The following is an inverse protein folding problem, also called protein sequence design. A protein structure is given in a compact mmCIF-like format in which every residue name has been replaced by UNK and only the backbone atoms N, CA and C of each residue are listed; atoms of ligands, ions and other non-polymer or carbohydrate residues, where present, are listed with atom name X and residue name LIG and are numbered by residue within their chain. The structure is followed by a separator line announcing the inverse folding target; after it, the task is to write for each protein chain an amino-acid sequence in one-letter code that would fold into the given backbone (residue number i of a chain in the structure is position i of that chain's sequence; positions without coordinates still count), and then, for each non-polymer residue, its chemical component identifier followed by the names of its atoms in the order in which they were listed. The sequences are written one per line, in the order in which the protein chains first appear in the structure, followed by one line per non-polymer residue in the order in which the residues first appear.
data_IF_427834861625
#
_entry.id   IF_427834861625
#
_cell.length_a   1.000
_cell.length_b   1.000
_cell.length_c   1.000
_cell.angle_alpha   90.00
_cell.angle_beta   90.00
_cell.angle_gamma   90.00
#
_symmetry.space_group_name_H-M   'P 1'
#
loop_
_entity.id
_entity.type
_entity.pdbx_description
1 polymer ?
#
# COMPACT_ATOMS: atom_id res chain seq x y z
N UNK A 1 -16.23 -0.36 -40.48
CA UNK A 1 -14.91 -0.81 -40.00
C UNK A 1 -15.19 -0.16 -38.68
N UNK A 2 -16.04 -0.83 -37.35
CA UNK A 2 -16.56 0.39 -36.57
C UNK A 2 -15.32 0.00 -35.03
N UNK A 3 -14.45 1.39 -34.82
CA UNK A 3 -13.44 1.37 -34.11
C UNK A 3 -14.62 1.20 -32.47
N UNK A 4 -14.26 0.00 -32.02
CA UNK A 4 -14.89 -0.04 -30.57
C UNK A 4 -13.84 0.91 -30.02
N UNK A 5 -15.02 2.62 -29.91
CA UNK A 5 -14.44 3.46 -29.07
C UNK A 5 -15.03 3.23 -27.94
N UNK A 6 -14.33 2.27 -27.10
CA UNK A 6 -14.50 2.25 -25.19
C UNK A 6 -14.37 3.53 -24.60
N UNK A 7 -15.42 4.18 -24.39
CA UNK A 7 -15.23 5.45 -23.49
C UNK A 7 -14.83 5.52 -22.00
N UNK A 8 -15.46 4.04 -21.79
CA UNK A 8 -15.04 3.44 -20.59
C UNK A 8 -13.66 2.35 -20.29
N UNK A 9 -13.65 2.17 -19.26
CA UNK A 9 -12.48 0.96 -19.14
C UNK A 9 -12.67 0.44 -17.59
N UNK A 10 -13.15 -1.36 -17.47
CA UNK A 10 -12.96 -1.69 -16.20
C UNK A 10 -11.71 -2.31 -15.78
N UNK A 11 -11.65 -1.98 -14.49
CA UNK A 11 -10.29 -2.75 -13.58
C UNK A 11 -10.85 -3.35 -12.81
N UNK A 12 -11.09 -4.86 -12.39
CA UNK A 12 -11.15 -5.76 -11.67
C UNK A 12 -10.52 -5.69 -10.76
N UNK A 13 -11.16 -5.68 -9.29
CA UNK A 13 -10.11 -6.12 -7.70
C UNK A 13 -10.79 -6.69 -6.92
N UNK A 14 -10.29 -7.28 -6.49
CA UNK A 14 -10.37 -8.52 -5.15
C UNK A 14 -9.70 -8.28 -4.00
N UNK A 15 -10.40 -8.07 -2.73
CA UNK A 15 -9.52 -8.50 -1.59
C UNK A 15 -9.72 -10.62 -1.30
N UNK A 16 -9.34 -10.57 -0.40
CA UNK A 16 -8.87 -12.31 -0.39
C UNK A 16 -10.10 -12.52 0.56
N UNK A 17 -10.67 -13.33 -0.28
CA UNK A 17 -12.26 -14.04 0.38
C UNK A 17 -13.25 -13.39 -0.25
N UNK A 18 -13.26 -12.18 -0.75
CA UNK A 18 -14.26 -11.78 -1.40
C UNK A 18 -14.13 -11.72 -3.11
N UNK A 19 -15.43 -11.88 -3.40
CA UNK A 19 -15.55 -11.48 -4.66
C UNK A 19 -15.26 -10.02 -6.04
N UNK A 20 -15.03 -9.90 -6.91
CA UNK A 20 -14.42 -8.88 -8.02
C UNK A 20 -15.19 -7.62 -8.41
N UNK A 21 -14.80 -6.57 -7.86
CA UNK A 21 -15.89 -5.45 -7.56
C UNK A 21 -14.93 -4.83 -8.84
N UNK A 22 -15.89 -4.27 -9.64
CA UNK A 22 -15.57 -3.20 -10.66
C UNK A 22 -15.10 -2.16 -10.35
N UNK A 23 -13.73 -1.31 -10.90
CA UNK A 23 -13.53 -0.02 -11.21
C UNK A 23 -13.86 0.40 -12.47
N UNK A 24 -14.87 1.45 -13.02
CA UNK A 24 -14.97 2.24 -13.86
C UNK A 24 -14.82 3.38 -14.10
N UNK A 25 -13.35 3.38 -15.15
CA UNK A 25 -12.99 4.60 -15.33
C UNK A 25 -13.68 5.21 -16.41
N UNK A 26 -14.43 6.36 -16.65
CA UNK A 26 -14.55 7.04 -17.62
C UNK A 26 -13.89 7.81 -17.95
N UNK A 27 -13.15 8.08 -19.39
CA UNK A 27 -12.11 8.58 -20.13
C UNK A 27 -12.96 9.89 -20.69
N UNK A 28 -14.31 9.93 -21.00
CA UNK A 28 -14.80 11.28 -21.28
C UNK A 28 -15.53 12.33 -20.22
N UNK A 29 -15.47 12.26 -19.00
CA UNK A 29 -15.56 12.66 -17.64
C UNK A 29 -14.10 13.08 -17.32
N UNK A 30 -13.92 14.76 -17.87
CA UNK A 30 -13.03 15.84 -17.35
C UNK A 30 -13.60 16.15 -16.58
N UNK A 31 -14.62 16.38 -15.63
CA UNK A 31 -14.76 17.02 -14.32
C UNK A 31 -13.53 17.10 -12.97
N UNK A 32 -12.76 15.77 -13.06
CA UNK A 32 -11.69 15.49 -12.31
C UNK A 32 -10.54 14.56 -13.20
N UNK A 33 -9.42 14.72 -12.27
CA UNK A 33 -8.31 13.57 -12.70
C UNK A 33 -8.66 12.17 -12.70
N UNK A 34 -8.63 11.67 -14.05
CA UNK A 34 -8.94 10.30 -13.75
C UNK A 34 -8.15 9.02 -13.15
N UNK A 35 -7.10 9.30 -12.84
CA UNK A 35 -7.24 8.35 -11.35
C UNK A 35 -7.98 8.81 -9.89
N UNK A 36 -8.38 9.68 -10.12
CA UNK A 36 -9.09 10.59 -8.78
C UNK A 36 -10.06 9.51 -9.03
N UNK A 37 -11.36 9.39 -10.26
CA UNK A 37 -11.82 8.55 -10.46
C UNK A 37 -11.81 6.64 -10.10
N UNK A 38 -10.30 6.11 -9.91
CA UNK A 38 -10.26 4.92 -8.96
C UNK A 38 -10.04 5.23 -7.77
N UNK A 39 -9.37 6.40 -7.36
CA UNK A 39 -9.58 6.54 -5.74
C UNK A 39 -10.88 6.36 -4.99
N UNK A 40 -11.71 6.96 -5.67
CA UNK A 40 -12.83 7.34 -5.16
C UNK A 40 -13.86 5.94 -5.10
N UNK A 41 -13.63 5.34 -6.29
CA UNK A 41 -13.83 3.45 -6.44
C UNK A 41 -13.40 2.51 -5.06
N UNK A 42 -11.93 3.11 -5.16
CA UNK A 42 -11.19 2.27 -3.85
C UNK A 42 -11.60 2.88 -2.48
N UNK A 43 -12.41 4.04 -1.92
CA UNK A 43 -12.91 4.30 -0.95
C UNK A 43 -14.45 3.55 -0.84
N UNK A 44 -15.24 3.68 -1.75
CA UNK A 44 -16.38 2.67 -1.82
C UNK A 44 -16.23 1.33 -0.91
N UNK A 45 -15.00 0.68 -2.49
CA UNK A 45 -14.74 -0.88 -1.71
C UNK A 45 -14.54 -0.93 -0.57
N UNK A 46 -13.50 -0.43 -0.23
CA UNK A 46 -12.99 -0.69 1.15
C UNK A 46 -13.00 0.09 1.89
N UNK A 47 -14.13 1.36 2.49
CA UNK A 47 -14.48 2.15 3.23
C UNK A 47 -13.51 2.90 3.77
N UNK A 48 -12.66 2.81 3.26
CA UNK A 48 -11.37 4.40 3.81
C UNK A 48 -11.72 5.26 2.78
N UNK A 49 -11.57 6.62 3.60
CA UNK A 49 -11.51 7.95 3.20
C UNK A 49 -10.67 7.83 2.09
N UNK A 50 -11.14 9.06 0.94
CA UNK A 50 -10.01 9.01 -0.07
C UNK A 50 -8.61 9.93 0.55
N UNK A 51 -9.09 10.74 1.37
CA UNK A 51 -7.98 11.31 2.08
C UNK A 51 -7.12 10.62 3.01
N UNK A 52 -7.53 9.87 3.19
CA UNK A 52 -6.70 8.72 4.27
C UNK A 52 -5.59 7.37 3.23
N UNK A 53 -5.56 8.08 2.01
CA UNK A 53 -5.27 7.23 0.73
C UNK A 53 -3.97 7.90 -0.15
N UNK A 54 -3.26 7.41 0.14
CA UNK A 54 -1.41 8.11 -0.57
C UNK A 54 -1.07 8.14 -2.04
N UNK A 55 -1.45 6.49 -2.07
CA UNK A 55 -1.64 6.22 -4.11
C UNK A 55 -2.02 4.87 -4.19
N UNK A 56 -1.70 4.72 -5.38
CA UNK A 56 -2.18 3.34 -6.04
C UNK A 56 -0.79 2.90 -6.76
N UNK A 57 -0.52 1.31 -6.75
CA UNK A 57 0.79 1.05 -7.75
C UNK A 57 0.17 0.08 -8.02
N UNK A 58 0.41 -0.01 -9.68
CA UNK A 58 -0.03 -1.55 -10.43
C UNK A 58 1.64 -2.21 -10.34
N UNK A 59 1.47 -3.55 -10.50
CA UNK A 59 2.31 -4.51 -10.43
C UNK A 59 2.47 -4.85 -11.83
N UNK A 60 3.85 -4.23 -12.27
CA UNK A 60 3.86 -4.80 -14.04
C UNK A 60 4.99 -6.57 -13.40
N UNK A 61 5.42 -6.60 -12.46
CA UNK A 61 6.17 -7.71 -12.28
C UNK A 61 6.78 -7.35 -10.49
N UNK A 62 7.25 -8.63 -10.16
CA UNK A 62 7.40 -8.62 -8.74
C UNK A 62 8.68 -7.95 -8.04
N UNK A 63 9.58 -7.26 -8.81
CA UNK A 63 10.10 -6.24 -8.63
C UNK A 63 9.45 -4.27 -9.28
N UNK A 64 8.68 -4.69 -10.19
CA UNK A 64 8.07 -3.28 -10.69
C UNK A 64 7.28 -2.87 -10.39
N UNK A 65 6.65 -1.74 -10.14
CA UNK A 65 5.49 -1.13 -10.02
C UNK A 65 5.27 0.26 -10.29
N UNK A 66 4.53 0.53 -11.51
CA UNK A 66 4.06 2.29 -11.17
C UNK A 66 3.00 2.38 -10.62
N UNK A 67 3.47 3.32 -9.60
CA UNK A 67 2.79 4.25 -8.60
C UNK A 67 1.53 5.32 -9.22
N UNK A 68 0.66 5.35 -8.90
CA UNK A 68 -0.23 7.12 -9.25
C UNK A 68 -0.33 7.58 -7.94
N UNK A 69 -0.03 9.09 -7.60
CA UNK A 69 -0.72 9.59 -6.27
C UNK A 69 -2.12 10.07 -5.92
N UNK A 70 -2.66 9.83 -4.90
CA UNK A 70 -4.16 10.92 -4.46
C UNK A 70 -3.75 12.02 -4.06
N UNK A 71 -4.28 13.31 -5.10
CA UNK A 71 -3.95 14.51 -5.02
C UNK A 71 -4.49 15.29 -3.93
N UNK A 72 -6.15 13.88 -3.24
CA UNK A 72 -6.95 14.86 -2.25
C UNK A 72 -6.45 13.69 -1.09
N UNK A 73 -5.27 13.37 -0.79
CA UNK A 73 -4.59 12.77 0.26
C UNK A 73 -4.78 14.32 1.53
N UNK A 74 -5.02 14.01 2.46
CA UNK A 74 -5.12 14.86 3.65
C UNK A 74 -4.14 13.72 4.89
N UNK A 75 -3.02 15.01 5.39
CA UNK A 75 -2.67 15.72 5.27
C UNK A 75 -1.79 16.03 3.55
N UNK A 76 -1.44 17.10 3.05
CA UNK A 76 -0.75 16.05 1.44
C UNK A 76 0.18 15.74 1.85
N UNK A 77 0.24 14.38 1.02
CA UNK A 77 1.78 13.35 1.12
C UNK A 77 3.11 13.91 0.18
N UNK A 78 4.07 14.17 1.33
CA UNK A 78 5.02 14.74 1.00
C UNK A 78 6.12 14.31 0.46
N UNK A 79 6.35 13.12 0.77
CA UNK A 79 7.36 12.11 -0.12
C UNK A 79 7.59 11.81 -1.40
N UNK A 80 8.51 12.49 -2.39
CA UNK A 80 8.68 11.91 -3.48
C UNK A 80 9.79 10.48 -3.88
N UNK A 81 10.11 9.67 -2.90
CA UNK A 81 11.16 8.80 -2.79
C UNK A 81 10.89 7.51 -3.63
N UNK A 82 9.35 7.34 -4.13
CA UNK A 82 8.85 6.10 -4.68
C UNK A 82 7.60 5.87 -5.93
N UNK A 83 7.82 7.06 -6.51
CA UNK A 83 6.94 6.95 -8.02
C UNK A 83 8.40 7.44 -8.96
N UNK A 84 7.79 7.24 -10.41
CA UNK A 84 7.93 7.34 -11.07
C UNK A 84 6.97 8.85 -12.12
N UNK A 85 7.62 10.06 -11.33
CA UNK A 85 7.01 11.35 -11.39
C UNK A 85 6.78 11.33 -12.58
N UNK A 86 6.89 11.28 -14.01
CA UNK A 86 6.92 11.40 -15.06
C UNK A 86 5.85 10.45 -15.99
N UNK A 87 5.37 10.03 -15.17
CA UNK A 87 4.18 8.78 -15.46
C UNK A 87 2.55 9.18 -15.05
N UNK A 88 2.44 9.95 -16.75
CA UNK A 88 0.81 10.02 -16.51
C UNK A 88 -0.16 8.70 -16.47
N UNK A 89 -1.31 8.96 -15.67
CA UNK A 89 -2.42 8.31 -16.08
C UNK A 89 -3.83 8.21 -17.10
N UNK A 90 -2.97 7.43 -17.40
CA UNK A 90 -4.11 7.49 -19.20
C UNK A 90 -4.50 6.19 -19.80
N UNK A 91 -5.56 5.88 -20.50
CA UNK A 91 -5.77 4.60 -20.89
C UNK A 91 -5.05 3.98 -21.66
N UNK A 92 -4.13 4.04 -22.70
CA UNK A 92 -3.49 3.49 -23.07
C UNK A 92 -2.65 2.59 -21.77
N UNK A 93 -2.36 3.39 -21.10
CA UNK A 93 -1.50 2.52 -19.75
C UNK A 93 -2.31 1.34 -19.03
N UNK A 94 -3.92 1.62 -19.03
CA UNK A 94 -4.49 1.25 -17.95
C UNK A 94 -4.89 0.14 -18.97
N UNK A 95 -4.86 -0.33 -19.74
CA UNK A 95 -5.29 -1.12 -20.97
C UNK A 95 -3.68 -1.75 -21.05
N UNK A 96 -2.47 -1.30 -20.81
CA UNK A 96 -1.19 -2.09 -21.16
C UNK A 96 -1.49 -2.94 -19.74
N UNK A 97 -2.12 -2.35 -18.33
CA UNK A 97 -1.94 -2.84 -17.11
C UNK A 97 -3.10 -4.25 -17.36
N UNK A 98 -3.68 -3.95 -17.31
CA UNK A 98 -4.91 -4.84 -17.62
C UNK A 98 -4.67 -5.90 -18.58
N UNK A 99 -4.04 -5.82 -19.77
CA UNK A 99 -3.33 -6.77 -20.64
C UNK A 99 -4.79 -6.89 -21.55
N UNK A 100 -5.92 -5.75 -21.13
CA UNK A 100 -7.19 -6.49 -21.55
C UNK A 100 -8.09 -7.42 -21.24
N UNK A 101 -7.70 -8.19 -20.14
CA UNK A 101 -8.63 -9.26 -19.35
C UNK A 101 -7.76 -9.31 -18.02
N UNK A 102 -6.55 -8.92 -17.27
CA UNK A 102 -6.18 -9.33 -16.61
C UNK A 102 -6.76 -8.47 -15.31
N UNK A 103 -7.00 -9.42 -14.33
CA UNK A 103 -7.62 -8.93 -12.74
C UNK A 103 -6.40 -8.92 -11.84
N UNK A 104 -7.25 -8.21 -10.56
CA UNK A 104 -6.16 -7.90 -9.40
C UNK A 104 -6.75 -8.12 -8.37
N UNK A 105 -5.41 -8.68 -7.58
CA UNK A 105 -5.76 -9.13 -5.99
C UNK A 105 -5.33 -7.31 -5.26
N UNK A 106 -6.52 -6.87 -4.94
CA UNK A 106 -6.00 -5.42 -3.82
C UNK A 106 -5.34 -5.83 -2.86
N UNK A 107 -4.12 -5.41 -2.72
CA UNK A 107 -3.47 -5.11 -1.28
C UNK A 107 -2.58 -4.13 -0.61
N UNK A 108 -3.45 -3.95 0.32
CA UNK A 108 -3.53 -2.73 1.20
C UNK A 108 -2.22 -2.53 2.10
N UNK A 109 -1.56 -1.76 2.29
CA UNK A 109 -0.20 -1.46 3.01
C UNK A 109 -0.54 -0.40 3.54
N UNK A 110 -0.05 -0.38 4.73
CA UNK A 110 0.28 1.06 5.97
C UNK A 110 1.36 2.05 5.05
N UNK A 111 1.12 3.11 5.09
CA UNK A 111 2.46 4.10 4.43
C UNK A 111 2.35 4.80 5.90
N UNK A 112 3.63 5.37 5.95
CA UNK A 112 3.75 6.68 7.21
C UNK A 112 4.44 7.71 6.42
N UNK A 113 4.55 8.78 6.51
CA UNK A 113 5.07 9.41 5.63
C UNK A 113 5.63 10.73 6.28
N UNK A 114 6.85 11.46 6.10
CA UNK A 114 7.82 12.82 6.41
C UNK A 114 6.58 13.74 7.58
N UNK A 115 5.80 14.22 6.98
CA UNK A 115 4.92 14.62 7.48
C UNK A 115 4.24 13.93 8.83
N UNK A 116 4.55 12.65 9.40
CA UNK A 116 4.09 12.18 10.54
C UNK A 116 2.85 11.50 10.44
N UNK A 117 2.14 11.42 9.15
CA UNK A 117 0.92 10.27 9.15
C UNK A 117 0.97 9.14 8.52
N UNK A 118 -0.20 8.50 8.72
CA UNK A 118 -0.30 7.04 8.28
C UNK A 118 -1.51 7.47 7.41
N UNK A 119 -1.23 6.78 6.17
CA UNK A 119 -1.85 6.56 5.10
C UNK A 119 -2.38 5.21 4.80
N UNK A 120 -2.93 4.90 3.89
CA UNK A 120 -3.04 3.64 3.00
C UNK A 120 -2.57 3.72 1.89
N UNK A 121 -1.68 2.84 1.44
CA UNK A 121 -1.43 2.99 -0.36
C UNK A 121 -1.51 1.11 -0.43
N UNK A 122 -2.27 1.00 -1.91
CA UNK A 122 -3.18 0.26 -2.44
C UNK A 122 -2.07 -0.25 -3.57
N UNK A 123 -1.93 -1.71 -3.62
CA UNK A 123 -1.18 -2.70 -4.74
C UNK A 123 -2.16 -3.16 -5.76
N UNK A 124 -2.39 -2.96 -6.93
CA UNK A 124 -2.87 -3.71 -7.82
C UNK A 124 -2.09 -5.16 -8.08
N UNK A 125 -2.15 -6.27 -8.08
CA UNK A 125 -1.65 -7.34 -7.72
C UNK A 125 -1.94 -7.92 -8.85
N UNK A 126 -1.87 -8.78 -10.03
CA UNK A 126 -2.05 -8.88 -11.48
C UNK A 126 -2.24 -10.72 -10.93
N UNK A 127 -3.04 -10.57 -11.26
CA UNK A 127 -3.18 -12.46 -10.85
C UNK A 127 -2.90 -13.29 -10.96
N UNK A 128 -1.97 -13.70 -11.89
CA UNK A 128 -0.64 -14.41 -12.80
C UNK A 128 0.25 -14.24 -11.65
N UNK A 129 0.72 -13.12 -10.39
CA UNK A 129 0.97 -13.25 -9.47
C UNK A 129 0.88 -13.14 -8.28
N UNK A 130 -0.78 -13.76 -7.99
CA UNK A 130 -1.05 -14.56 -6.95
C UNK A 130 -1.37 -15.71 -6.72
N UNK A 131 -1.19 -16.32 -5.58
CA UNK A 131 -1.26 -17.58 -5.25
C UNK A 131 -2.47 -17.88 -3.99
N UNK A 132 -3.20 -19.10 -4.80
CA UNK A 132 -4.41 -19.28 -3.93
C UNK A 132 -4.09 -19.78 -2.74
N UNK A 133 -2.62 -20.17 -2.05
CA UNK A 133 -2.83 -21.20 -1.02
C UNK A 133 -1.70 -20.12 -0.48
N UNK A 134 -0.29 -19.95 -0.94
CA UNK A 134 0.42 -19.28 -0.10
C UNK A 134 0.70 -17.91 -0.15
N UNK A 135 1.32 -17.00 0.26
CA UNK A 135 1.77 -15.60 0.84
C UNK A 135 2.79 -15.80 -0.27
N UNK A 136 2.80 -14.77 -1.21
CA UNK A 136 3.29 -13.97 -2.43
C UNK A 136 4.14 -12.67 -1.78
N UNK A 137 5.31 -12.31 -2.36
CA UNK A 137 5.98 -11.18 -2.21
C UNK A 137 4.54 -10.16 -1.63
N UNK A 138 4.19 -10.66 -2.90
CA UNK A 138 2.89 -8.89 -2.36
C UNK A 138 1.26 -8.83 -2.51
N UNK A 139 1.04 -10.11 -1.77
CA UNK A 139 -0.40 -10.61 -1.58
C UNK A 139 -0.15 -12.05 -0.63
N UNK A 140 -0.73 -11.57 0.19
CA UNK A 140 -0.88 -13.00 1.34
C UNK A 140 -2.49 -12.53 2.30
N UNK A 141 -3.18 -13.49 1.61
CA UNK A 141 -4.46 -14.45 2.39
C UNK A 141 -4.61 -13.88 3.77
N UNK A 142 -3.88 -13.79 4.24
CA UNK A 142 -3.92 -13.48 5.81
C UNK A 142 -4.05 -11.83 6.12
N UNK A 143 -3.43 -11.28 5.35
CA UNK A 143 -3.38 -10.00 5.36
C UNK A 143 -3.79 -9.11 4.65
N UNK A 144 -4.27 -9.48 3.61
CA UNK A 144 -5.19 -9.39 2.22
C UNK A 144 -6.57 -8.91 2.00
N UNK A 145 -6.82 -9.35 3.24
CA UNK A 145 -8.69 -9.30 3.29
C UNK A 145 -9.48 -8.47 4.68
N UNK A 146 -10.48 -8.40 4.63
CA UNK A 146 -11.45 -7.63 5.25
C UNK A 146 -10.95 -7.13 6.64
N UNK A 147 -10.95 -8.30 7.08
CA UNK A 147 -10.38 -8.54 8.03
C UNK A 147 -9.30 -7.23 8.96
N UNK A 148 -8.15 -7.54 8.13
CA UNK A 148 -6.77 -6.92 8.20
C UNK A 148 -6.75 -5.66 7.68
N UNK A 149 -7.97 -5.32 6.74
CA UNK A 149 -8.28 -3.97 6.06
C UNK A 149 -8.81 -3.19 7.06
N UNK A 150 -9.98 -3.58 7.67
CA UNK A 150 -10.47 -3.01 8.89
C UNK A 150 -9.47 -2.49 9.88
N UNK A 151 -8.81 -3.17 10.28
CA UNK A 151 -7.66 -3.15 11.47
C UNK A 151 -6.69 -1.85 11.22
N UNK A 152 -6.26 -2.12 9.49
CA UNK A 152 -5.74 -0.60 9.00
C UNK A 152 -6.59 0.64 8.76
N UNK A 153 -7.74 0.51 8.39
CA UNK A 153 -9.02 1.54 8.59
C UNK A 153 -8.90 1.99 10.13
N UNK A 154 -9.16 1.27 10.87
CA UNK A 154 -8.82 1.77 12.42
C UNK A 154 -7.32 2.27 12.83
N UNK A 155 -6.47 2.38 12.18
CA UNK A 155 -5.31 3.13 12.20
C UNK A 155 -5.25 4.49 11.98
N UNK A 156 -5.66 4.34 10.62
CA UNK A 156 -5.46 5.64 9.66
C UNK A 156 -6.71 6.61 10.23
N UNK A 157 -7.76 6.51 10.73
CA UNK A 157 -8.78 6.94 10.61
C UNK A 157 -8.76 7.46 12.72
N UNK A 158 -7.45 7.23 12.76
CA UNK A 158 -7.64 7.38 14.73
C UNK A 158 -6.97 8.58 15.12
N UNK A 159 -7.38 9.24 14.74
CA UNK A 159 -6.83 11.26 15.06
C UNK A 159 -5.72 11.63 16.68
N UNK A 160 -6.14 10.33 17.46
CA UNK A 160 -5.47 10.59 18.61
C UNK A 160 -4.16 9.56 18.61
N UNK A 161 -4.19 8.95 17.93
CA UNK A 161 -3.11 8.16 17.65
C UNK A 161 -2.34 9.05 16.34
N UNK A 162 -2.90 9.22 15.63
CA UNK A 162 -2.42 10.45 14.33
C UNK A 162 -1.42 11.56 15.12
N UNK A 163 -2.20 12.34 16.04
CA UNK A 163 -1.57 13.29 16.95
C UNK A 163 -0.71 12.55 18.13
N UNK A 164 -0.43 11.53 18.10
CA UNK A 164 0.90 10.98 19.24
C UNK A 164 1.91 11.38 18.09
N UNK A 165 1.64 10.70 17.10
CA UNK A 165 2.84 10.56 16.05
C UNK A 165 3.15 11.65 15.99
N UNK A 166 2.89 12.42 15.35
CA UNK A 166 2.79 13.62 15.08
C UNK A 166 3.88 14.39 15.96
N UNK A 167 3.66 14.09 17.14
CA UNK A 167 4.85 14.90 18.24
C UNK A 167 6.18 13.31 18.90
N UNK A 168 5.95 12.04 18.38
CA UNK A 168 6.87 11.00 18.96
C UNK A 168 7.70 11.19 17.61
N UNK A 169 7.59 11.22 16.50
CA UNK A 169 7.66 10.92 15.40
C UNK A 169 9.05 11.88 14.40
N UNK A 170 10.30 11.64 15.14
CA UNK A 170 11.20 12.94 14.95
C UNK A 170 11.30 13.03 13.56
N UNK A 171 11.30 14.14 13.19
CA UNK A 171 12.03 14.98 11.40
C UNK A 171 13.73 14.50 11.84
N UNK A 172 13.86 13.81 10.60
CA UNK A 172 15.26 13.84 10.16
C UNK A 172 16.19 14.84 9.93
N UNK A 173 17.04 15.35 10.45
CA UNK A 173 18.10 16.45 10.17
C UNK A 173 18.94 16.26 9.25
N UNK A 174 19.21 15.21 8.28
CA UNK A 174 19.45 14.90 7.39
C UNK A 174 18.69 14.14 6.17
N UNK A 175 18.50 14.34 4.88
CA UNK A 175 17.80 13.89 4.04
C UNK A 175 18.36 12.53 3.86
N UNK A 176 17.91 11.57 3.64
CA UNK A 176 18.38 10.04 3.64
C UNK A 176 19.75 10.00 2.89
N UNK A 177 20.76 9.65 3.63
CA UNK A 177 21.88 8.80 3.10
C UNK A 177 21.94 7.54 2.55
N UNK A 178 21.78 7.56 1.65
CA UNK A 178 20.77 5.86 0.84
C UNK A 178 20.76 4.71 1.53
N UNK A 179 19.39 4.20 1.58
CA UNK A 179 18.96 3.08 2.09
C UNK A 179 18.53 2.79 3.38
N UNK A 180 19.02 3.76 4.20
CA UNK A 180 18.16 4.03 5.68
C UNK A 180 16.37 3.79 5.59
N UNK A 181 15.90 3.00 5.43
CA UNK A 181 14.44 2.83 5.54
C UNK A 181 13.66 3.50 6.80
N UNK A 182 13.28 4.85 6.24
CA UNK A 182 12.26 5.66 7.44
C UNK A 182 11.76 4.53 8.22
N UNK A 183 10.91 3.45 8.04
CA UNK A 183 10.43 2.57 8.94
C UNK A 183 11.76 1.95 10.07
N UNK A 184 12.64 2.16 9.74
CA UNK A 184 13.80 1.83 11.01
C UNK A 184 13.98 2.49 12.05
N UNK A 185 13.45 3.74 11.36
CA UNK A 185 13.95 5.30 12.38
C UNK A 185 12.87 5.53 13.69
N UNK A 186 11.60 4.82 13.39
CA UNK A 186 10.05 5.03 13.99
C UNK A 186 9.74 3.60 14.48
N UNK A 187 10.86 2.47 14.89
CA UNK A 187 10.37 0.80 15.41
C UNK A 187 9.96 1.03 16.46
N UNK A 188 10.81 1.89 17.46
CA UNK A 188 10.32 2.08 19.01
C UNK A 188 9.29 2.73 19.15
N UNK A 189 8.51 3.85 18.32
CA UNK A 189 7.63 3.87 18.61
C UNK A 189 6.42 3.44 18.07
N UNK A 190 6.91 2.65 16.77
CA UNK A 190 5.66 1.83 16.30
C UNK A 190 5.55 0.55 16.67
N UNK A 191 5.89 0.25 17.91
CA UNK A 191 5.68 -0.83 18.99
C UNK A 191 5.29 -0.46 19.84
N UNK A 192 5.43 0.56 20.33
CA UNK A 192 4.73 1.06 21.34
C UNK A 192 3.57 1.33 21.24
N UNK A 193 2.88 1.65 19.92
CA UNK A 193 1.30 1.45 19.90
C UNK A 193 1.01 0.22 19.03
N UNK A 194 2.03 -0.96 19.14
CA UNK A 194 1.49 -2.08 18.07
C UNK A 194 1.25 -2.14 16.63
N UNK A 195 1.63 -0.83 16.47
CA UNK A 195 1.53 -0.79 14.52
C UNK A 195 2.53 -1.06 13.79
N UNK A 196 3.38 -1.70 14.48
CA UNK A 196 4.54 -2.63 13.37
C UNK A 196 4.64 -3.67 13.25
N UNK A 197 3.45 -4.48 13.12
CA UNK A 197 3.07 -5.62 13.14
C UNK A 197 2.18 -4.96 11.60
N UNK A 198 1.93 -4.52 11.35
CA UNK A 198 0.98 -3.89 10.11
C UNK A 198 1.66 -3.24 8.73
N UNK A 199 2.82 -3.49 9.39
CA UNK A 199 4.18 -2.79 8.03
C UNK A 199 4.68 -4.27 7.25
N UNK A 200 5.24 -5.63 8.53
CA UNK A 200 5.57 -6.58 8.02
C UNK A 200 4.60 -7.73 7.65
N UNK A 201 4.54 -7.80 6.20
CA UNK A 201 3.41 -8.53 5.84
C UNK A 201 3.41 -10.65 5.75
N UNK A 202 5.25 -10.48 6.33
CA UNK A 202 5.45 -12.27 6.44
C UNK A 202 5.75 -12.28 7.78
N UNK A 203 5.43 -13.98 8.25
CA UNK A 203 6.82 -14.08 9.66
C UNK A 203 8.35 -13.23 9.24
N UNK A 204 8.82 -12.73 10.33
CA UNK A 204 9.86 -12.17 10.45
C UNK A 204 10.79 -12.76 9.23
N UNK A 205 11.30 -14.12 9.50
CA UNK A 205 12.23 -14.92 9.04
C UNK A 205 12.21 -15.08 7.48
N UNK A 206 11.62 -14.34 6.57
CA UNK A 206 11.37 -14.73 5.26
C UNK A 206 12.31 -13.38 4.86
N UNK A 207 11.84 -12.32 5.87
CA UNK A 207 12.73 -11.10 5.69
C UNK A 207 13.74 -10.73 5.98
N UNK A 208 14.22 -12.00 7.17
CA UNK A 208 15.82 -12.24 7.64
C UNK A 208 16.38 -12.63 6.82
N UNK A 209 16.29 -13.84 6.19
CA UNK A 209 16.76 -14.40 5.40
C UNK A 209 16.92 -13.52 4.07
N UNK A 210 16.45 -12.59 3.61
CA UNK A 210 16.72 -11.89 2.77
C UNK A 210 17.46 -10.57 2.82
N UNK A 211 17.19 -10.13 4.39
CA UNK A 211 18.22 -8.92 4.80
C UNK A 211 20.11 -9.42 5.28
N UNK A 212 19.29 -10.95 5.48
CA UNK A 212 21.13 -11.20 5.95
C UNK A 212 21.99 -11.41 4.89
N UNK A 213 21.61 -11.95 3.44
CA UNK A 213 22.58 -11.46 2.08
C UNK A 213 22.58 -9.88 1.92
N UNK A 214 22.41 -8.74 2.75
CA UNK A 214 22.15 -7.67 2.82
C UNK A 214 23.03 -6.40 4.14
N UNK A 215 23.14 -7.55 4.83
CA UNK A 215 23.54 -6.83 6.13
C UNK A 215 24.77 -7.93 6.97
N UNK A 216 25.76 -7.36 6.99
CA UNK A 216 26.60 -7.91 7.85
C UNK A 216 27.24 -7.36 9.23
N UNK A 217 26.49 -5.73 8.58
CA UNK A 217 26.84 -4.96 10.09
C UNK A 217 25.58 -4.27 11.06
N UNK A 218 24.39 -5.21 11.19
CA UNK A 218 23.56 -4.86 11.80
C UNK A 218 22.87 -5.57 13.11
N UNK A 219 23.68 -6.71 13.72
CA UNK A 219 23.77 -7.67 14.34
C UNK A 219 23.27 -7.04 15.66
N UNK A 220 23.41 -5.75 16.00
CA UNK A 220 23.79 -5.32 17.55
C UNK A 220 22.66 -4.24 17.86
N UNK A 221 21.47 -4.32 17.38
CA UNK A 221 20.26 -3.75 18.07
C UNK A 221 18.63 -4.69 18.11
N UNK A 222 18.72 -5.86 17.42
CA UNK A 222 17.39 -6.49 16.99
C UNK A 222 17.90 -7.75 18.60
N UNK A 223 16.97 -8.10 19.12
CA UNK A 223 16.04 -8.58 19.74
C UNK A 223 14.83 -9.01 19.18
N UNK A 224 15.12 -10.82 18.91
CA UNK A 224 13.84 -11.34 18.46
C UNK A 224 12.89 -11.41 19.44
N UNK A 225 11.39 -11.12 19.04
CA UNK A 225 10.05 -11.12 19.91
C UNK A 225 9.87 -12.81 20.14
N UNK A 226 10.65 -13.25 20.98
CA UNK A 226 9.88 -14.45 22.23
C UNK A 226 8.92 -13.96 22.57
N UNK A 227 7.75 -14.22 22.43
CA UNK A 227 6.83 -14.50 23.48
C UNK A 227 5.93 -12.89 23.65
N UNK A 228 4.94 -12.84 22.76
CA UNK A 228 4.08 -12.27 23.23
C UNK A 228 2.41 -12.61 22.47
N UNK A 229 2.67 -13.75 22.36
CA UNK A 229 1.17 -14.66 22.41
C UNK A 229 0.87 -15.74 22.93
N UNK A 230 1.36 -15.61 24.56
CA UNK A 230 1.15 -16.32 25.31
C UNK A 230 1.30 -15.43 26.94
N UNK A 231 -0.33 -15.15 27.07
CA UNK A 231 -0.69 -15.05 28.56
C UNK A 231 -1.59 -14.51 28.76
N UNK A 232 -3.01 -15.14 27.97
CA UNK A 232 -4.34 -15.04 28.54
C UNK A 232 -4.69 -16.34 28.84
N UNK A 233 -4.70 -16.75 30.54
CA UNK A 233 -4.94 -17.84 31.19
C UNK A 233 -4.93 -17.52 32.71
#
# INVERSE_FOLDING_TARGET
MNADNFDETVIKVKLSGEDYHDIVIDWTDTSQAYEQQVFSRLAEITGIPVEQTSEMCFLTSIYRAVGFRNKRAEPEFENDRYGDHNIEFNRERVLNFTNGNEHFGLSPRLRCDDNKHFYICYFFVPERLLDEIECTRHFCHHSDNRVFLNRLKAIVTNDALQSQMAHLLVRPRRPSIHGLNLFERWFDTYRRFNVMQYYYRTCYHYYQLQTERSRQEYRSRYMPPQLYMRTHG
#
